data_IF_682561112038
#
_entry.id   IF_682561112038
#
_cell.length_a   1.000
_cell.length_b   1.000
_cell.length_c   1.000
_cell.angle_alpha   90.00
_cell.angle_beta   90.00
_cell.angle_gamma   90.00
#
_symmetry.space_group_name_H-M   'P 1'
#
loop_
_entity.id
_entity.type
_entity.pdbx_description
1 polymer ?
#
# COMPACT_ATOMS: atom_id res chain seq x y z
N UNK A 1 20.88 0.37 -0.91
CA UNK A 1 19.44 0.27 -2.45
C UNK A 1 18.86 1.66 -1.36
N UNK A 2 17.52 1.74 -1.96
CA UNK A 2 16.65 2.50 -1.86
C UNK A 2 15.29 2.47 -2.17
N UNK A 3 14.70 1.74 -0.74
CA UNK A 3 13.30 1.19 -1.09
C UNK A 3 11.99 1.89 -1.37
N UNK A 4 11.70 1.26 -2.35
CA UNK A 4 10.06 2.14 -3.04
C UNK A 4 8.74 1.71 -2.59
N UNK A 5 8.34 2.81 -2.73
CA UNK A 5 7.04 2.90 -2.35
C UNK A 5 5.69 3.98 -3.18
N UNK A 6 4.29 3.19 -3.30
CA UNK A 6 3.66 4.40 -3.93
C UNK A 6 2.92 5.31 -2.98
N UNK A 7 2.22 6.02 -3.72
CA UNK A 7 1.15 6.58 -2.51
C UNK A 7 -0.47 5.66 -2.16
N UNK A 8 -0.35 5.16 -2.80
CA UNK A 8 -1.26 3.95 -2.21
C UNK A 8 -1.11 3.62 -0.93
N UNK A 9 0.80 3.15 -0.21
CA UNK A 9 0.57 2.55 0.55
C UNK A 9 -0.06 3.30 2.05
N UNK A 10 0.07 4.72 1.70
CA UNK A 10 -0.61 5.19 2.99
C UNK A 10 -1.91 5.64 2.99
N UNK A 11 -2.54 5.14 2.03
CA UNK A 11 -4.12 4.97 1.86
C UNK A 11 -4.28 3.66 2.86
N UNK A 12 -3.39 2.23 2.44
CA UNK A 12 -3.80 0.72 3.27
C UNK A 12 -3.59 1.17 4.49
N UNK A 13 -2.59 1.90 5.15
CA UNK A 13 -2.23 1.82 6.46
C UNK A 13 -3.39 2.63 6.88
N UNK A 14 -3.50 4.09 6.48
CA UNK A 14 -4.73 4.66 7.03
C UNK A 14 -5.94 4.31 7.30
N UNK A 15 -6.30 2.90 6.40
CA UNK A 15 -7.70 2.72 6.60
C UNK A 15 -7.48 1.45 7.48
N UNK A 16 -6.21 0.52 7.24
CA UNK A 16 -5.63 -0.42 8.30
C UNK A 16 -6.47 0.19 9.92
N UNK A 17 -5.38 1.42 9.94
CA UNK A 17 -5.28 1.55 11.63
C UNK A 17 -7.02 2.49 11.72
N UNK A 18 -7.60 3.03 10.57
CA UNK A 18 -9.02 3.36 10.90
C UNK A 18 -10.00 1.96 11.14
N UNK A 19 -9.84 1.17 10.90
CA UNK A 19 -10.80 -0.39 11.41
C UNK A 19 -10.14 -0.52 12.35
N UNK A 20 -8.66 -0.49 12.73
CA UNK A 20 -8.10 -0.91 13.95
C UNK A 20 -8.77 -0.06 15.37
N UNK A 21 -9.19 1.03 15.39
CA UNK A 21 -9.90 1.95 16.19
C UNK A 21 -11.56 1.81 16.46
N UNK A 22 -11.85 1.39 15.12
CA UNK A 22 -13.34 1.11 14.91
C UNK A 22 -13.73 0.10 15.46
N UNK A 23 -12.96 -1.15 15.95
CA UNK A 23 -12.79 -2.23 16.34
C UNK A 23 -12.25 -2.14 17.81
N UNK A 24 -12.21 -1.23 18.04
CA UNK A 24 -11.31 -0.76 19.44
C UNK A 24 -9.82 -1.83 20.02
N UNK A 25 -9.02 -2.07 18.36
CA UNK A 25 -7.96 -2.78 19.18
C UNK A 25 -7.15 -1.99 19.18
N UNK A 26 -6.76 -0.84 18.59
CA UNK A 26 -5.70 0.43 19.51
C UNK A 26 -7.02 1.62 19.58
N UNK A 27 -6.61 2.78 20.12
CA UNK A 27 -7.15 3.82 20.81
C UNK A 27 -6.40 4.91 19.68
N UNK A 28 -7.21 6.20 20.14
CA UNK A 28 -6.65 7.39 19.19
C UNK A 28 -5.33 7.89 19.34
N UNK A 29 -4.71 8.17 20.49
CA UNK A 29 -3.00 8.33 20.84
C UNK A 29 -1.95 7.29 20.34
N UNK A 30 -2.53 6.15 19.90
CA UNK A 30 -2.09 4.76 19.27
C UNK A 30 -1.89 4.88 17.88
N UNK A 31 -3.41 5.78 17.04
CA UNK A 31 -3.84 5.66 16.07
C UNK A 31 -2.75 7.08 15.67
N UNK A 32 -3.03 8.26 16.30
CA UNK A 32 -2.10 9.06 15.99
C UNK A 32 -0.25 8.93 15.67
N UNK A 33 -0.07 8.12 16.93
CA UNK A 33 1.57 7.47 16.55
C UNK A 33 1.66 7.16 15.83
N UNK A 34 1.12 5.60 15.59
CA UNK A 34 0.93 4.45 14.19
C UNK A 34 1.38 5.98 13.06
N UNK A 35 0.39 6.75 12.52
CA UNK A 35 0.70 7.94 11.79
C UNK A 35 1.88 9.06 11.54
N UNK A 36 2.20 9.39 12.51
CA UNK A 36 3.66 10.11 12.95
C UNK A 36 4.56 8.95 12.40
N UNK A 37 4.46 7.67 12.59
CA UNK A 37 5.89 7.08 12.51
C UNK A 37 5.83 6.35 11.15
N UNK A 38 4.63 6.67 10.49
CA UNK A 38 4.78 6.18 8.91
C UNK A 38 5.11 7.34 8.58
N UNK A 39 4.73 8.65 8.68
CA UNK A 39 4.95 9.94 7.96
C UNK A 39 6.35 10.50 7.81
N UNK A 40 7.42 10.00 9.28
CA UNK A 40 8.46 10.09 9.37
C UNK A 40 9.37 9.02 8.53
N UNK A 41 9.06 7.33 8.63
CA UNK A 41 9.40 6.77 7.79
C UNK A 41 9.37 7.02 6.11
N UNK A 42 7.99 7.49 5.57
CA UNK A 42 7.90 8.23 4.29
C UNK A 42 9.15 8.80 4.04
N UNK A 43 8.86 10.42 4.66
CA UNK A 43 9.68 11.03 4.58
C UNK A 43 11.79 10.50 4.63
N UNK A 44 11.91 10.21 5.08
CA UNK A 44 13.10 9.55 5.91
C UNK A 44 14.08 8.79 5.13
N UNK A 45 13.55 7.54 4.74
CA UNK A 45 13.62 6.09 4.35
C UNK A 45 13.08 5.74 2.58
N UNK A 46 12.14 6.16 1.96
CA UNK A 46 11.82 5.49 1.14
C UNK A 46 11.68 7.14 -0.33
N UNK A 47 11.31 6.51 -1.36
CA UNK A 47 11.34 7.33 -2.33
C UNK A 47 9.67 6.97 -2.39
N UNK A 48 9.07 7.85 -2.65
CA UNK A 48 7.47 8.00 -3.42
C UNK A 48 7.41 8.14 -4.56
N UNK A 49 6.39 7.15 -5.09
CA UNK A 49 5.96 6.86 -6.56
C UNK A 49 4.73 7.23 -6.63
N UNK A 50 4.32 8.00 -7.10
CA UNK A 50 2.94 8.81 -7.46
C UNK A 50 2.61 8.03 -8.45
N UNK A 51 1.22 8.06 -8.07
CA UNK A 51 -0.26 7.40 -9.10
C UNK A 51 -0.45 8.13 -9.74
N UNK A 52 -0.15 7.77 -11.73
CA UNK A 52 -1.16 8.21 -12.22
C UNK A 52 -2.56 7.30 -12.85
N UNK A 53 -3.41 7.87 -13.44
CA UNK A 53 -4.46 7.12 -14.16
C UNK A 53 -4.40 6.11 -15.03
N UNK A 54 -3.27 5.64 -15.51
CA UNK A 54 -2.67 4.73 -16.27
C UNK A 54 -2.29 3.54 -15.37
N UNK A 55 -1.80 3.71 -13.90
CA UNK A 55 -1.91 2.40 -13.26
C UNK A 55 -2.94 2.13 -12.87
N UNK A 56 -4.16 2.63 -12.65
CA UNK A 56 -5.38 2.17 -12.05
C UNK A 56 -6.19 1.31 -13.64
N UNK A 57 -5.50 1.70 -14.78
CA UNK A 57 -5.85 1.13 -15.88
C UNK A 57 -5.42 -0.45 -15.64
N UNK A 58 -3.81 -0.22 -15.37
CA UNK A 58 -3.07 -1.37 -15.38
C UNK A 58 -3.14 -2.73 -14.68
N UNK A 59 -3.96 -1.79 -13.16
CA UNK A 59 -4.35 -2.83 -12.21
C UNK A 59 -5.42 -3.44 -12.48
N UNK A 60 -6.73 -2.71 -13.38
CA UNK A 60 -7.78 -3.34 -13.80
C UNK A 60 -7.20 -4.67 -14.66
N UNK A 61 -6.99 -4.08 -15.73
CA UNK A 61 -6.09 -5.38 -16.41
C UNK A 61 -5.21 -6.46 -15.96
N UNK A 62 -4.46 -6.36 -14.79
CA UNK A 62 -4.47 -7.55 -13.46
C UNK A 62 -5.47 -8.12 -12.83
N UNK A 63 -6.24 -7.50 -12.73
CA UNK A 63 -7.90 -7.97 -12.10
C UNK A 63 -8.85 -9.19 -12.59
N UNK A 64 -8.49 -7.92 -14.27
CA UNK A 64 -9.16 -9.24 -15.54
C UNK A 64 -9.03 -10.16 -15.36
N UNK A 65 -7.42 -10.84 -15.08
CA UNK A 65 -6.85 -12.28 -15.03
C UNK A 65 -7.45 -12.46 -13.80
N UNK A 66 -8.59 -13.51 -13.88
CA UNK A 66 -9.14 -14.18 -13.31
C UNK A 66 -8.60 -15.37 -11.79
N UNK A 67 -7.68 -15.75 -12.95
CA UNK A 67 -7.15 -16.80 -12.62
C UNK A 67 -5.63 -16.36 -11.57
N UNK A 68 -5.23 -15.13 -11.43
CA UNK A 68 -4.25 -14.57 -10.75
C UNK A 68 -4.65 -14.41 -9.12
N UNK A 69 -6.06 -13.91 -9.15
CA UNK A 69 -6.80 -14.11 -7.92
C UNK A 69 -6.49 -12.72 -7.00
N UNK A 70 -5.93 -11.85 -7.77
CA UNK A 70 -5.65 -10.55 -7.32
C UNK A 70 -6.51 -9.82 -6.77
N UNK A 71 -6.83 -9.17 -5.57
CA UNK A 71 -7.45 -8.14 -5.02
C UNK A 71 -6.72 -6.68 -5.87
N UNK A 72 -7.87 -5.58 -5.62
CA UNK A 72 -7.56 -4.30 -6.31
C UNK A 72 -5.99 -3.63 -5.84
N UNK A 73 -5.93 -4.08 -4.59
CA UNK A 73 -4.98 -3.36 -4.10
C UNK A 73 -3.48 -4.10 -4.47
N UNK A 74 -3.43 -5.02 -4.43
CA UNK A 74 -2.16 -5.96 -4.98
C UNK A 74 -1.73 -5.72 -6.70
N UNK A 75 -3.35 -5.54 -7.13
CA UNK A 75 -2.77 -5.27 -9.02
C UNK A 75 -2.42 -4.05 -8.89
N UNK A 76 -3.25 -3.23 -8.23
CA UNK A 76 -2.50 -1.86 -8.00
C UNK A 76 -0.95 -1.35 -7.80
N UNK A 77 -0.31 -1.98 -6.92
CA UNK A 77 1.18 -2.43 -6.38
C UNK A 77 1.37 -2.91 -7.87
N UNK A 78 1.75 -3.93 -8.31
CA UNK A 78 2.28 -4.83 -9.48
C UNK A 78 2.01 -3.60 -10.79
N UNK A 79 0.94 -2.97 -10.84
CA UNK A 79 0.74 -1.94 -12.18
C UNK A 79 2.17 -0.89 -11.79
N UNK A 80 1.84 -0.37 -10.59
CA UNK A 80 3.09 1.01 -10.33
C UNK A 80 4.61 0.26 -10.42
N UNK A 81 4.93 -0.89 -10.14
CA UNK A 81 5.90 -1.74 -9.88
C UNK A 81 6.57 -2.29 -11.35
N UNK A 82 5.56 -2.27 -12.66
CA UNK A 82 5.71 -2.89 -13.79
C UNK A 82 6.21 -1.21 -14.33
N UNK A 83 5.64 -0.39 -14.23
CA UNK A 83 6.14 0.84 -14.85
C UNK A 83 7.43 1.48 -14.37
N UNK A 84 8.29 0.75 -13.21
CA UNK A 84 9.14 0.79 -12.79
C UNK A 84 10.48 -0.03 -13.00
N UNK A 85 10.41 -1.08 -13.60
CA UNK A 85 11.08 -1.99 -13.28
C UNK A 85 11.07 -2.44 -12.22
N UNK A 86 10.97 -2.34 -10.51
CA UNK A 86 10.95 -2.70 -9.70
C UNK A 86 9.98 -4.13 -9.57
N UNK A 87 10.67 -4.73 -8.07
CA UNK A 87 9.70 -6.00 -8.05
C UNK A 87 8.79 -5.83 -6.47
N UNK A 88 7.53 -6.29 -6.48
CA UNK A 88 7.17 -5.72 -5.29
C UNK A 88 7.43 -7.29 -3.79
N UNK A 89 7.63 -6.41 -3.23
CA UNK A 89 7.88 -7.15 -1.91
C UNK A 89 6.52 -7.17 -0.87
N UNK A 90 5.63 -8.77 -1.36
CA UNK A 90 4.04 -8.44 -0.92
C UNK A 90 4.89 -8.77 0.86
N UNK A 91 4.16 -8.20 1.89
CA UNK A 91 3.92 -8.73 2.95
C UNK A 91 3.35 -10.02 3.14
N UNK A 92 3.83 -10.93 3.86
CA UNK A 92 3.18 -12.26 4.10
C UNK A 92 2.08 -11.84 4.64
N UNK A 93 1.14 -12.91 4.52
CA UNK A 93 0.11 -11.96 4.77
C UNK A 93 -0.24 -12.63 6.39
N UNK A 94 -0.47 -11.50 7.02
CA UNK A 94 -0.70 -11.73 8.39
C UNK A 94 -1.68 -12.58 8.41
N UNK A 95 -1.85 -14.02 9.17
CA UNK A 95 -3.19 -14.82 9.12
C UNK A 95 -3.59 -14.34 10.36
N UNK A 96 -4.98 -13.76 10.45
CA UNK A 96 -5.30 -13.28 11.16
C UNK A 96 -5.76 -14.67 12.43
#
# INVERSE_FOLDING_TARGET
>A
MRHLISDWIINEISSATAIKLRTRQINIAQRAAALAMLNKLVTESFTVLTITGGHFRGAARFTDQHSLGLRVGDALHLAVASETGASVGVPTPLRA
#
